data_IF_686304632663
#
_entry.id   IF_686304632663
#
_cell.length_a   1.000
_cell.length_b   1.000
_cell.length_c   1.000
_cell.angle_alpha   90.00
_cell.angle_beta   90.00
_cell.angle_gamma   90.00
#
_symmetry.space_group_name_H-M   'P 1'
#
loop_
_entity.id
_entity.type
_entity.pdbx_description
1 polymer ?
#
# COMPACT_ATOMS: atom_id res chain seq x y z
N UNK A 1 16.37 67.89 -8.79
CA UNK A 1 15.33 67.33 -9.05
C UNK A 1 14.47 67.40 -10.46
N UNK A 2 14.23 66.37 -11.10
CA UNK A 2 14.15 65.71 -12.65
C UNK A 2 15.27 65.51 -13.41
N UNK A 3 15.33 63.94 -13.44
CA UNK A 3 14.59 62.85 -14.24
C UNK A 3 15.37 63.28 -16.16
N UNK A 4 15.72 62.13 -16.16
CA UNK A 4 16.30 61.61 -17.70
C UNK A 4 16.95 62.30 -18.79
N UNK A 5 18.38 61.55 -18.97
CA UNK A 5 19.31 61.18 -20.15
C UNK A 5 19.05 60.17 -20.85
N UNK A 6 18.24 59.76 -22.04
CA UNK A 6 19.79 58.81 -23.04
C UNK A 6 19.04 59.19 -24.06
N UNK A 7 20.33 59.43 -25.38
CA UNK A 7 19.99 59.17 -26.32
C UNK A 7 19.49 57.87 -27.09
N UNK A 8 19.15 57.86 -28.27
CA UNK A 8 19.22 56.42 -28.85
C UNK A 8 20.69 56.06 -29.48
N UNK A 9 21.19 55.03 -30.12
CA UNK A 9 21.56 54.73 -30.76
C UNK A 9 21.69 53.23 -31.30
N UNK A 10 21.64 52.84 -32.97
CA UNK A 10 21.41 52.22 -33.11
C UNK A 10 22.92 51.72 -33.89
N UNK A 11 22.75 50.03 -33.79
CA UNK A 11 24.28 49.91 -34.31
C UNK A 11 23.67 48.31 -34.12
N UNK A 12 23.95 47.44 -35.60
CA UNK A 12 22.91 46.02 -35.76
C UNK A 12 24.53 44.79 -35.94
N UNK A 13 24.09 43.71 -35.72
CA UNK A 13 24.38 42.78 -36.40
C UNK A 13 25.98 42.18 -36.33
N UNK A 14 26.32 40.96 -34.79
CA UNK A 14 26.82 40.13 -34.44
C UNK A 14 26.79 38.83 -34.51
N UNK A 15 26.07 37.76 -34.94
CA UNK A 15 25.57 36.44 -34.54
C UNK A 15 27.01 36.32 -34.57
N UNK A 16 27.18 35.41 -33.18
CA UNK A 16 28.55 34.15 -33.34
C UNK A 16 27.31 32.82 -33.26
N UNK A 17 27.50 32.00 -34.05
CA UNK A 17 27.02 30.72 -34.12
C UNK A 17 27.82 29.75 -32.74
N UNK A 18 27.12 30.03 -31.88
CA UNK A 18 27.74 29.43 -30.14
C UNK A 18 26.52 28.45 -30.04
N UNK A 19 27.65 27.31 -30.55
CA UNK A 19 26.81 26.00 -30.13
C UNK A 19 26.14 25.66 -29.43
N UNK A 20 24.86 25.37 -29.37
CA UNK A 20 24.16 24.96 -28.41
C UNK A 20 24.54 23.84 -27.41
N UNK A 21 24.87 24.05 -25.83
CA UNK A 21 24.81 23.07 -24.92
C UNK A 21 23.40 22.81 -24.76
N UNK A 22 23.08 21.45 -25.46
CA UNK A 22 22.31 20.53 -25.10
C UNK A 22 22.41 19.96 -23.91
N UNK A 23 21.71 20.84 -22.56
CA UNK A 23 21.21 20.69 -21.81
C UNK A 23 20.83 19.16 -21.63
N UNK A 24 21.75 18.78 -20.80
CA UNK A 24 21.25 16.44 -20.49
C UNK A 24 19.70 16.88 -20.10
N UNK A 25 19.57 15.79 -20.75
CA UNK A 25 18.18 15.23 -20.60
C UNK A 25 17.54 14.76 -18.85
N UNK A 26 17.30 15.75 -18.12
CA UNK A 26 16.22 15.60 -17.29
C UNK A 26 15.12 14.73 -17.29
N UNK A 27 15.05 12.97 -17.69
CA UNK A 27 13.91 12.44 -17.30
C UNK A 27 14.14 11.39 -16.30
N UNK A 28 13.60 12.29 -15.05
CA UNK A 28 12.79 11.82 -14.39
C UNK A 28 11.48 11.59 -14.51
N UNK A 29 10.75 11.02 -14.87
CA UNK A 29 9.49 10.76 -14.92
C UNK A 29 8.68 11.30 -13.74
N UNK A 30 7.67 12.26 -14.05
CA UNK A 30 6.90 12.53 -13.27
C UNK A 30 6.07 12.06 -12.33
N UNK A 31 6.64 12.28 -11.11
CA UNK A 31 6.37 11.57 -9.93
C UNK A 31 4.70 11.71 -10.20
N UNK A 32 4.12 10.50 -9.81
CA UNK A 32 2.96 10.01 -9.97
C UNK A 32 2.37 10.59 -8.10
N UNK A 33 1.22 11.25 -8.01
CA UNK A 33 1.09 11.81 -7.03
C UNK A 33 0.61 10.01 -6.19
N UNK A 34 0.95 9.93 -4.91
CA UNK A 34 0.73 9.44 -3.94
C UNK A 34 -0.75 9.51 -3.67
N UNK A 35 -1.09 8.18 -3.18
CA UNK A 35 -2.47 7.73 -3.72
C UNK A 35 -3.40 8.56 -1.96
N UNK A 36 -4.51 9.09 -1.89
CA UNK A 36 -5.19 9.52 -0.92
C UNK A 36 -6.02 8.33 -0.38
N UNK A 37 -6.41 7.49 -1.69
CA UNK A 37 -7.72 6.02 -1.05
C UNK A 37 -6.99 4.61 -1.51
N UNK A 38 -6.88 3.54 -0.55
CA UNK A 38 -6.67 2.43 -0.92
C UNK A 38 -7.84 1.73 -0.90
N UNK A 39 -7.87 0.06 -1.40
CA UNK A 39 -8.55 -0.58 -1.17
C UNK A 39 -8.14 -2.21 -0.61
N UNK A 40 -8.95 -2.35 0.25
CA UNK A 40 -8.83 -4.02 0.34
C UNK A 40 -9.76 -4.89 0.56
N UNK A 41 -9.68 -6.22 0.11
CA UNK A 41 -11.01 -6.65 -0.04
C UNK A 41 -10.23 -8.08 1.34
N UNK A 42 -11.66 -8.66 2.27
CA UNK A 42 -11.63 -9.39 3.01
C UNK A 42 -12.57 -10.32 3.32
N UNK A 43 -12.46 -11.34 4.42
CA UNK A 43 -13.31 -12.22 4.65
C UNK A 43 -14.26 -11.39 5.73
N UNK A 44 -13.61 -10.71 6.31
CA UNK A 44 -13.82 -10.50 7.85
C UNK A 44 -14.90 -8.75 7.45
N UNK A 45 -16.20 -8.83 8.48
CA UNK A 45 -16.84 -8.13 8.69
C UNK A 45 -16.23 -6.37 8.97
N UNK A 46 -17.17 -5.46 8.98
CA UNK A 46 -16.76 -3.99 9.55
C UNK A 46 -16.85 -4.09 11.04
N UNK A 47 -17.69 -4.53 11.50
CA UNK A 47 -17.74 -4.96 12.92
C UNK A 47 -16.53 -5.71 13.40
N UNK A 48 -15.96 -6.70 12.85
CA UNK A 48 -14.94 -6.91 13.85
C UNK A 48 -13.75 -6.06 14.14
N UNK A 49 -13.47 -5.43 12.46
CA UNK A 49 -11.84 -4.68 12.59
C UNK A 49 -12.68 -3.16 13.38
N UNK A 50 -14.18 -2.66 13.95
CA UNK A 50 -14.49 -2.02 14.60
C UNK A 50 -13.97 -1.99 16.00
N UNK A 51 -14.19 -3.28 16.31
CA UNK A 51 -13.96 -4.19 17.63
C UNK A 51 -12.77 -4.09 17.82
N UNK A 52 -11.73 -4.30 17.07
CA UNK A 52 -10.35 -4.22 17.21
C UNK A 52 -9.73 -3.01 17.20
N UNK A 53 -10.68 -2.21 16.72
CA UNK A 53 -10.09 -0.98 16.13
C UNK A 53 -9.50 -0.34 15.40
N UNK A 54 -9.09 -1.14 14.36
CA UNK A 54 -9.13 -1.30 12.87
C UNK A 54 -8.49 -2.66 12.50
N UNK A 55 -7.70 -2.48 11.36
CA UNK A 55 -7.50 -3.79 10.68
C UNK A 55 -5.89 -3.66 10.58
N UNK A 56 -5.37 -4.86 12.23
CA UNK A 56 -4.21 -5.04 12.36
C UNK A 56 -2.96 -5.60 11.40
N UNK A 57 -1.79 -5.53 11.49
CA UNK A 57 -0.83 -5.92 10.48
C UNK A 57 -1.02 -7.74 10.72
N UNK A 58 -0.65 -8.52 9.86
CA UNK A 58 -0.74 -9.47 9.77
C UNK A 58 0.00 -10.66 10.80
N UNK A 59 -1.81 -10.65 11.41
CA UNK A 59 -1.71 -12.24 12.90
C UNK A 59 -0.58 -12.29 13.85
N UNK A 60 -0.97 -12.22 14.82
CA UNK A 60 -0.84 -12.45 16.69
C UNK A 60 0.63 -13.90 16.42
N UNK A 61 1.39 -12.85 16.57
CA UNK A 61 2.52 -13.43 17.31
C UNK A 61 3.95 -12.87 17.81
N UNK A 62 4.99 -13.47 17.39
CA UNK A 62 6.08 -13.06 17.81
C UNK A 62 6.47 -12.57 16.69
N UNK A 63 7.43 -11.32 16.85
CA UNK A 63 7.73 -10.69 15.36
C UNK A 63 9.12 -10.81 15.37
N UNK A 64 9.68 -11.17 14.38
CA UNK A 64 11.49 -10.88 13.79
C UNK A 64 12.22 -9.81 13.10
N UNK A 65 13.33 -9.96 12.69
CA UNK A 65 13.91 -9.05 11.53
C UNK A 65 12.76 -9.10 10.18
N UNK A 66 12.95 -10.43 9.76
CA UNK A 66 11.96 -11.07 8.66
C UNK A 66 10.35 -10.28 8.86
N UNK A 67 9.80 -10.01 9.98
CA UNK A 67 8.46 -9.07 10.03
C UNK A 67 8.47 -8.12 9.36
N UNK A 68 9.36 -7.06 9.43
CA UNK A 68 9.63 -5.88 8.94
C UNK A 68 10.06 -5.47 7.34
N UNK A 69 10.36 -7.13 6.92
CA UNK A 69 10.79 -7.24 5.43
C UNK A 69 9.55 -6.57 4.37
N UNK A 70 9.44 -5.46 3.57
CA UNK A 70 8.66 -5.49 2.62
C UNK A 70 8.30 -6.70 1.71
N UNK A 71 10.06 -7.61 1.16
CA UNK A 71 9.72 -8.72 0.36
C UNK A 71 9.20 -9.49 0.87
N UNK A 72 9.38 -10.03 2.28
CA UNK A 72 8.83 -11.03 3.12
C UNK A 72 7.53 -10.90 2.92
N UNK A 73 6.86 -9.85 3.64
CA UNK A 73 5.38 -9.65 3.76
C UNK A 73 5.11 -10.00 1.83
N UNK A 74 5.35 -9.65 0.99
CA UNK A 74 4.87 -9.26 -0.28
C UNK A 74 5.25 -10.92 -0.70
N UNK A 75 6.01 -11.59 -0.38
CA UNK A 75 6.26 -13.13 -1.33
C UNK A 75 5.54 -13.95 -0.35
N UNK A 76 5.27 -13.68 0.94
CA UNK A 76 4.50 -13.88 1.81
C UNK A 76 4.48 -15.35 1.89
N UNK A 77 5.92 -16.22 1.76
CA UNK A 77 5.87 -17.49 1.63
C UNK A 77 4.37 -18.18 2.79
N UNK A 78 3.27 -18.68 2.76
CA UNK A 78 3.19 -19.69 1.12
C UNK A 78 2.72 -18.71 0.00
N UNK A 79 3.17 -18.71 -1.07
CA UNK A 79 2.66 -18.32 -1.96
C UNK A 79 1.80 -20.15 -2.87
N UNK A 80 1.48 -20.31 -3.98
CA UNK A 80 0.91 -21.24 -4.66
C UNK A 80 2.14 -22.10 -4.49
N UNK A 81 3.02 -22.64 -4.48
CA UNK A 81 4.13 -23.17 -3.85
C UNK A 81 4.69 -23.35 -3.04
N UNK A 82 4.24 -22.95 -1.88
CA UNK A 82 3.98 -23.03 -0.48
C UNK A 82 3.07 -23.86 0.06
N UNK A 83 1.99 -23.26 -0.46
CA UNK A 83 0.86 -24.74 -0.29
C UNK A 83 0.77 -26.00 -0.87
N UNK A 84 1.55 -26.04 -2.39
CA UNK A 84 1.67 -26.97 -2.46
C UNK A 84 3.38 -28.15 -2.04
N UNK A 85 3.85 -27.15 -1.76
CA UNK A 85 4.86 -28.14 -0.70
C UNK A 85 4.53 -28.46 0.75
N UNK A 86 3.47 -28.27 1.19
CA UNK A 86 2.70 -28.26 2.81
C UNK A 86 3.95 -27.43 3.67
N UNK A 87 4.59 -26.04 3.60
CA UNK A 87 5.07 -25.77 4.31
C UNK A 87 4.00 -24.67 4.16
N UNK A 88 3.54 -24.46 5.86
CA UNK A 88 3.24 -22.69 6.28
C UNK A 88 4.02 -21.67 6.38
N UNK A 89 3.33 -20.63 6.86
CA UNK A 89 3.96 -19.64 6.85
C UNK A 89 4.59 -19.75 8.13
N UNK A 90 6.18 -19.32 8.44
CA UNK A 90 6.67 -18.99 9.72
C UNK A 90 6.97 -18.20 10.33
N UNK A 91 6.49 -16.77 9.66
CA UNK A 91 6.81 -15.16 10.33
C UNK A 91 5.53 -14.56 10.08
N UNK A 92 5.81 -13.60 11.21
CA UNK A 92 4.18 -12.87 11.03
C UNK A 92 4.79 -11.44 10.02
N UNK A 93 4.37 -10.55 9.73
CA UNK A 93 4.01 -9.44 9.04
C UNK A 93 3.70 -8.59 9.87
N UNK A 94 4.83 -7.33 9.35
CA UNK A 94 4.31 -6.46 10.27
C UNK A 94 3.24 -5.05 9.86
N UNK A 95 3.00 -5.53 8.19
CA UNK A 95 2.37 -4.59 7.19
C UNK A 95 0.49 -5.22 7.47
N UNK A 96 -0.54 -4.51 6.79
CA UNK A 96 -1.60 -5.02 6.63
C UNK A 96 -1.24 -4.01 4.99
N UNK A 97 -2.04 -5.63 4.19
CA UNK A 97 -1.57 -5.15 2.28
C UNK A 97 -3.02 -4.47 1.91
N UNK A 98 -2.53 -3.48 1.21
CA UNK A 98 -4.05 -2.77 0.44
C UNK A 98 -3.70 -2.77 -0.84
N UNK A 99 -4.20 -2.07 -1.54
CA UNK A 99 -4.12 -2.06 -3.28
C UNK A 99 -4.97 -0.43 -3.98
N UNK A 100 -4.01 0.24 -4.51
CA UNK A 100 -4.68 1.32 -5.46
C UNK A 100 -5.00 0.60 -6.43
N UNK A 101 -5.32 -0.61 -6.66
CA UNK A 101 -6.32 -0.89 -7.95
C UNK A 101 -7.54 -1.95 -7.16
N UNK A 102 -8.26 -1.16 -7.34
CA UNK A 102 -9.81 -1.82 -7.18
C UNK A 102 -10.01 -3.41 -7.04
N UNK A 103 -9.85 -3.90 -8.64
CA UNK A 103 -10.07 -5.00 -8.96
C UNK A 103 -8.99 -6.18 -7.99
N UNK A 104 -7.73 -5.43 -8.03
CA UNK A 104 -7.09 -6.46 -6.78
C UNK A 104 -7.50 -6.58 -5.86
N UNK A 105 -8.17 -6.03 -4.86
CA UNK A 105 -9.02 -5.91 -3.64
C UNK A 105 -10.33 -6.54 -3.92
N UNK A 106 -10.85 -6.75 -5.06
CA UNK A 106 -11.90 -7.27 -5.14
C UNK A 106 -12.00 -8.64 -5.63
N UNK A 107 -10.60 -8.99 -5.91
CA UNK A 107 -10.54 -10.24 -6.49
C UNK A 107 -10.35 -11.08 -4.80
N UNK A 108 -9.28 -10.53 -3.50
CA UNK A 108 -9.16 -10.94 -2.39
C UNK A 108 -10.50 -10.84 -1.48
N UNK A 109 -11.29 -9.89 -1.55
CA UNK A 109 -12.66 -9.72 -0.97
C UNK A 109 -13.25 -11.54 -1.13
N UNK A 110 -13.76 -11.80 -2.26
CA UNK A 110 -14.52 -13.23 -2.19
C UNK A 110 -12.99 -14.60 -2.74
N UNK A 111 -12.22 -14.41 -2.44
CA UNK A 111 -10.73 -15.30 -2.93
C UNK A 111 -11.27 -16.60 -1.83
N UNK A 112 -11.54 -16.23 -0.75
CA UNK A 112 -12.12 -17.28 0.73
C UNK A 112 -13.12 -18.27 0.34
N UNK A 113 -13.29 -19.57 0.50
CA UNK A 113 -14.26 -20.15 0.09
C UNK A 113 -15.62 -20.34 1.25
N UNK A 114 -15.04 -20.36 1.95
CA UNK A 114 -15.98 -20.35 3.23
C UNK A 114 -17.71 -19.93 3.61
N UNK A 115 -17.73 -18.71 2.87
CA UNK A 115 -18.16 -17.62 2.75
C UNK A 115 -19.13 -17.44 1.94
N UNK A 116 -20.38 -16.95 1.31
CA UNK A 116 -21.65 -16.53 0.07
C UNK A 116 -20.64 -15.10 -0.17
N UNK A 117 -20.15 -14.37 0.85
CA UNK A 117 -19.75 -12.74 0.42
C UNK A 117 -18.71 -12.33 0.85
N UNK A 118 -17.88 -11.26 0.64
CA UNK A 118 -16.96 -10.53 2.13
C UNK A 118 -17.10 -9.52 1.98
N UNK A 119 -16.00 -8.71 2.07
CA UNK A 119 -16.05 -7.00 2.05
C UNK A 119 -15.20 -6.52 1.35
N UNK A 120 -15.51 -5.23 0.94
CA UNK A 120 -14.48 -4.69 0.40
C UNK A 120 -14.28 -3.46 1.38
N UNK A 121 -13.45 -2.99 1.51
CA UNK A 121 -12.63 -1.77 2.42
C UNK A 121 -12.04 -0.55 1.57
N UNK A 122 -12.75 0.50 1.16
CA UNK A 122 -12.38 2.25 1.20
C UNK A 122 -11.31 2.47 2.17
N UNK A 123 -10.06 3.15 2.09
CA UNK A 123 -9.36 3.72 3.33
C UNK A 123 -8.72 4.66 2.79
N UNK A 124 -8.79 5.58 3.48
CA UNK A 124 -7.87 7.02 3.26
C UNK A 124 -6.16 6.68 3.73
N UNK A 125 -5.57 6.82 2.74
CA UNK A 125 -3.93 6.56 2.73
C UNK A 125 -3.91 7.36 3.28
N UNK A 126 -2.71 7.06 4.62
CA UNK A 126 -1.31 7.46 5.44
C UNK A 126 -0.23 7.19 4.89
N UNK A 127 0.74 8.38 5.84
CA UNK A 127 1.82 7.98 5.57
C UNK A 127 2.75 6.93 5.74
N UNK A 128 2.49 5.82 6.98
CA UNK A 128 3.08 4.49 7.04
C UNK A 128 2.77 3.58 6.10
N UNK A 129 2.04 3.54 4.75
CA UNK A 129 1.60 2.66 3.50
C UNK A 129 2.26 3.01 2.98
N UNK A 130 3.30 2.02 2.60
CA UNK A 130 4.61 2.11 1.63
C UNK A 130 3.91 0.95 -0.10
N UNK A 131 4.36 1.82 -0.93
CA UNK A 131 4.77 1.87 -2.45
C UNK A 131 5.30 0.70 -2.56
N UNK A 132 5.07 -0.57 -2.74
CA UNK A 132 5.84 -1.56 -2.98
C UNK A 132 6.79 -1.57 -3.90
N UNK A 133 6.06 -1.55 -5.37
CA UNK A 133 6.96 -1.27 -6.36
C UNK A 133 8.03 -0.77 -6.51
N UNK A 134 7.66 0.25 -5.93
CA UNK A 134 9.31 0.94 -5.79
C UNK A 134 10.39 1.42 -4.23
N UNK A 135 9.68 -0.40 -3.81
CA UNK A 135 10.74 -0.58 -2.50
C UNK A 135 12.25 -1.44 -2.64
N UNK A 136 12.99 -0.92 -3.56
CA UNK A 136 13.99 -1.82 -4.32
C UNK A 136 14.19 -3.32 -4.49
N UNK A 137 12.67 -4.09 -4.87
CA UNK A 137 12.37 -5.38 -5.24
C UNK A 137 11.49 -4.77 -6.12
N UNK A 138 11.79 -6.20 -7.14
CA UNK A 138 10.42 -6.20 -7.92
C UNK A 138 8.95 -7.59 -7.34
N UNK A 139 8.33 -6.74 -6.90
CA UNK A 139 6.93 -7.48 -6.06
C UNK A 139 6.84 -8.65 -7.55
N UNK A 140 6.31 -9.85 -6.80
CA UNK A 140 6.06 -11.21 -7.77
C UNK A 140 4.46 -11.37 -8.15
N UNK A 141 3.77 -10.09 -7.40
CA UNK A 141 2.72 -9.71 -7.55
C UNK A 141 2.11 -8.37 -8.21
N UNK A 142 3.36 -7.53 -8.53
CA UNK A 142 3.01 -6.01 -8.92
C UNK A 142 2.21 -5.31 -9.42
N UNK A 143 1.43 -6.52 -10.62
CA UNK A 143 0.20 -6.19 -10.97
C UNK A 143 -1.25 -5.64 -10.22
N UNK A 144 -0.89 -5.81 -8.82
CA UNK A 144 -1.52 -5.68 -7.75
C UNK A 144 -1.33 -4.24 -7.08
N UNK A 145 -0.53 -3.80 -7.19
CA UNK A 145 -0.26 -1.99 -6.70
C UNK A 145 -0.66 -1.74 -5.34
N UNK A 146 0.11 -3.07 -4.70
CA UNK A 146 0.11 -2.79 -2.88
C UNK A 146 0.40 -1.49 -2.78
N UNK A 147 -0.06 -1.11 -1.71
CA UNK A 147 0.89 -0.53 -0.82
C UNK A 147 0.65 -1.51 0.78
N UNK A 148 2.00 -1.35 1.43
CA UNK A 148 1.89 -2.10 2.77
C UNK A 148 1.66 -1.03 3.52
N UNK A 149 0.72 -0.93 4.56
CA UNK A 149 0.44 -0.07 5.10
C UNK A 149 1.08 -1.21 6.79
N UNK A 150 2.39 -0.26 7.32
CA UNK A 150 3.20 -0.25 8.42
C UNK A 150 2.83 -0.24 9.53
N UNK A 151 2.72 -1.19 10.77
CA UNK A 151 1.81 -1.41 12.12
C UNK A 151 0.38 -1.46 11.96
N UNK A 152 -0.56 -1.99 11.26
CA UNK A 152 -1.74 -1.62 10.43
C UNK A 152 -2.28 -0.70 10.01
N UNK A 153 -3.69 -0.49 10.17
CA UNK A 153 -4.82 0.59 9.95
C UNK A 153 -5.49 0.98 10.84
N UNK A 154 -5.50 2.40 11.32
CA UNK A 154 -7.22 2.53 12.28
C UNK A 154 -8.52 2.47 11.83
N UNK A 155 -9.61 2.04 12.89
CA UNK A 155 -10.86 1.83 12.55
C UNK A 155 -11.16 3.74 11.67
N UNK A 156 -10.56 4.67 12.13
CA UNK A 156 -10.98 5.83 11.83
C UNK A 156 -10.57 6.46 10.49
N UNK A 157 -9.51 5.48 9.85
CA UNK A 157 -8.90 5.48 8.70
C UNK A 157 -9.75 4.84 7.54
N UNK A 158 -10.87 3.85 7.99
CA UNK A 158 -12.14 3.00 6.75
C UNK A 158 -12.88 4.61 6.58
N UNK A 159 -12.84 4.65 5.26
CA UNK A 159 -13.91 5.94 4.96
C UNK A 159 -15.20 5.00 4.55
N UNK A 160 -15.65 3.66 3.91
CA UNK A 160 -16.49 3.34 3.65
C UNK A 160 -16.07 1.79 3.74
N UNK A 161 -17.04 0.64 3.26
CA UNK A 161 -17.23 -0.48 3.15
C UNK A 161 -18.47 -1.09 2.36
N UNK A 162 -17.96 -1.83 1.30
CA UNK A 162 -18.81 -2.61 0.34
C UNK A 162 -19.19 -4.10 0.00
N UNK A 163 -19.80 -4.51 0.84
CA UNK A 163 -20.78 -6.15 1.16
C UNK A 163 -20.11 -6.62 -0.33
N UNK A 164 -19.69 -7.60 -0.96
CA UNK A 164 -19.36 -7.98 -2.40
C UNK A 164 -19.87 -9.58 -1.91
N UNK A 165 -21.43 -9.72 -2.93
CA UNK A 165 -21.73 -11.21 -3.04
C UNK A 165 -20.62 -12.24 -4.17
N UNK A 166 -20.31 -13.20 -3.28
CA UNK A 166 -19.08 -14.01 -4.17
C UNK A 166 -19.72 -14.63 -5.55
N UNK A 167 -20.63 -14.78 -6.14
CA UNK A 167 -21.33 -15.13 -7.33
C UNK A 167 -21.21 -13.78 -8.61
N UNK A 168 -20.70 -12.56 -7.70
CA UNK A 168 -20.40 -11.61 -8.77
C UNK A 168 -19.32 -11.86 -9.76
N UNK A 169 -18.29 -12.75 -9.35
CA UNK A 169 -16.84 -12.38 -9.71
C UNK A 169 -16.58 -13.85 -9.99
N UNK A 170 -17.81 -15.04 -9.82
CA UNK A 170 -17.33 -16.60 -9.71
C UNK A 170 -17.47 -17.24 -11.70
N UNK A 171 -17.84 -16.77 -12.02
CA UNK A 171 -17.70 -17.15 -13.42
C UNK A 171 -16.27 -16.80 -13.86
N UNK A 172 -15.21 -15.77 -12.82
CA UNK A 172 -14.22 -15.42 -13.47
C UNK A 172 -13.04 -16.49 -12.54
N UNK A 173 -13.44 -17.06 -11.54
CA UNK A 173 -13.22 -18.22 -10.99
C UNK A 173 -11.07 -18.12 -10.78
N UNK A 174 -10.54 -19.18 -10.71
CA UNK A 174 -9.10 -19.06 -10.77
C UNK A 174 -8.41 -18.70 -12.04
N UNK A 175 -9.06 -17.66 -13.45
CA UNK A 175 -9.09 -16.85 -14.39
C UNK A 175 -9.22 -15.73 -14.41
N UNK A 176 -9.45 -14.88 -13.25
CA UNK A 176 -9.82 -14.12 -13.39
C UNK A 176 -8.89 -12.57 -13.86
N UNK A 177 -7.32 -12.99 -13.70
CA UNK A 177 -6.50 -11.90 -14.73
C UNK A 177 -6.88 -12.24 -16.38
N UNK A 178 -6.65 -13.30 -16.56
CA UNK A 178 -6.65 -14.11 -18.26
C UNK A 178 -8.06 -13.74 -19.11
N UNK A 179 -9.38 -13.27 -17.82
CA UNK A 179 -10.13 -12.66 -18.28
C UNK A 179 -10.38 -11.15 -18.47
N UNK A 180 -9.57 -10.62 -18.02
CA UNK A 180 -9.62 -9.39 -18.18
C UNK A 180 -9.86 -8.30 -17.09
N UNK A 181 -10.59 -9.04 -16.12
CA UNK A 181 -11.48 -8.50 -15.20
C UNK A 181 -10.53 -7.45 -14.14
N UNK A 182 -9.29 -7.72 -14.29
CA UNK A 182 -8.47 -6.89 -13.14
C UNK A 182 -8.71 -5.58 -13.87
N UNK A 183 -8.38 -5.31 -15.43
CA UNK A 183 -8.39 -4.38 -16.02
C UNK A 183 -9.78 -3.78 -15.95
N UNK A 184 -10.58 -4.43 -16.61
CA UNK A 184 -12.03 -3.89 -16.13
C UNK A 184 -12.68 -3.53 -15.50
N UNK A 185 -12.05 -3.57 -14.16
CA UNK A 185 -12.42 -3.16 -12.64
C UNK A 185 -11.22 -2.81 -11.83
N UNK A 186 -10.42 -2.02 -12.56
CA UNK A 186 -9.36 -1.75 -12.42
C UNK A 186 -9.67 -0.39 -11.34
N UNK A 187 -10.69 0.59 -11.49
CA UNK A 187 -10.80 1.65 -11.11
C UNK A 187 -12.56 1.61 -10.62
N UNK A 188 -12.70 2.02 -9.17
CA UNK A 188 -13.98 2.01 -8.55
C UNK A 188 -15.37 2.45 -10.02
N UNK A 189 -15.18 3.17 -10.65
CA UNK A 189 -16.33 3.94 -11.80
C UNK A 189 -16.73 3.31 -12.46
N UNK A 190 -16.10 1.86 -13.04
CA UNK A 190 -16.24 0.97 -13.69
C UNK A 190 -17.10 0.01 -12.89
N UNK A 191 -16.50 -0.69 -11.87
CA UNK A 191 -17.32 -1.60 -11.25
C UNK A 191 -18.64 -1.22 -10.81
N UNK A 192 -18.70 0.02 -10.31
CA UNK A 192 -19.77 0.71 -10.29
C UNK A 192 -21.06 0.82 -11.63
N UNK A 193 -20.49 1.23 -12.55
CA UNK A 193 -21.57 0.70 -13.53
C UNK A 193 -22.14 -0.57 -14.03
N UNK A 194 -20.95 -1.26 -13.53
CA UNK A 194 -21.83 -2.64 -14.06
C UNK A 194 -22.84 -3.12 -13.17
N UNK A 195 -22.47 -2.70 -11.28
CA UNK A 195 -22.72 -3.31 -10.26
C UNK A 195 -23.83 -1.94 -9.20
N UNK A 196 -24.77 -1.63 -9.96
CA UNK A 196 -25.13 0.52 -9.44
C UNK A 196 -25.91 -0.43 -8.33
N UNK A 197 -26.28 -0.97 -7.90
CA UNK A 197 -26.93 -2.00 -6.54
C UNK A 197 -26.35 -1.54 -5.31
N UNK A 198 -25.02 -2.09 -5.82
CA UNK A 198 -24.04 -2.27 -4.41
C UNK A 198 -23.67 -0.76 -4.23
N UNK A 199 -24.27 -0.26 -3.19
CA UNK A 199 -23.99 0.41 -2.54
C UNK A 199 -22.44 0.36 -1.25
N UNK A 200 -22.14 1.41 -1.04
CA UNK A 200 -21.45 1.89 -0.08
C UNK A 200 -21.64 2.39 0.67
N UNK A 201 -21.18 2.00 2.10
CA UNK A 201 -22.03 1.74 3.81
C UNK A 201 -20.89 2.68 3.98
N UNK A 202 -21.13 4.31 4.61
CA UNK A 202 -20.29 4.91 4.99
C UNK A 202 -19.75 4.68 6.38
N UNK A 203 -18.38 4.53 6.91
CA UNK A 203 -18.03 4.42 7.84
C UNK A 203 -18.28 6.46 8.68
N UNK A 204 -19.57 6.01 9.72
CA UNK A 204 -19.88 6.90 10.62
C UNK A 204 -18.66 7.58 11.52
N UNK A 205 -17.77 6.68 11.50
CA UNK A 205 -16.31 6.50 12.76
C UNK A 205 -15.03 7.37 12.06
N UNK A 206 -15.47 7.44 10.60
CA UNK A 206 -14.33 8.38 9.54
C UNK A 206 -13.61 9.36 10.53
N UNK A 207 -12.68 9.30 10.27
CA UNK A 207 -11.66 10.66 10.81
C UNK A 207 -11.16 11.95 9.73
N UNK A 208 -12.03 12.89 9.40
CA UNK A 208 -11.56 13.91 8.57
C UNK A 208 -10.12 14.57 8.87
N UNK A 209 -10.09 14.50 9.27
CA UNK A 209 -7.96 15.02 10.09
C UNK A 209 -7.39 14.17 9.03
N UNK A 210 -7.88 12.93 8.32
CA UNK A 210 -6.72 12.07 7.96
C UNK A 210 -6.94 12.67 6.41
N UNK A 211 -7.92 13.81 5.79
CA UNK A 211 -8.06 13.79 4.14
C UNK A 211 -6.85 14.85 3.73
N UNK A 212 -5.42 15.20 4.61
CA UNK A 212 -4.24 15.90 4.51
C UNK A 212 -3.12 14.71 4.06
N UNK A 213 -3.78 13.65 4.42
CA UNK A 213 -2.65 12.51 4.41
C UNK A 213 -2.51 11.65 2.70
N UNK A 214 -1.50 11.12 2.65
CA UNK A 214 -1.23 10.41 1.52
C UNK A 214 -0.73 9.22 1.86
N UNK A 215 -0.82 7.97 0.77
CA UNK A 215 0.61 7.22 0.82
C UNK A 215 1.66 7.36 0.93
N UNK A 216 3.15 6.65 1.53
CA UNK A 216 4.24 7.09 0.81
C UNK A 216 4.70 6.57 -0.35
N UNK A 217 6.08 7.21 -0.55
CA UNK A 217 6.84 6.40 -1.96
C UNK A 217 7.80 5.33 -0.93
N UNK A 218 7.82 4.11 -1.76
CA UNK A 218 9.06 3.36 -1.83
C UNK A 218 10.09 3.64 -0.86
N UNK A 219 10.39 2.22 0.02
CA UNK A 219 11.20 2.72 0.88
C UNK A 219 12.20 1.18 0.88
N UNK A 220 13.07 1.32 -0.01
CA UNK A 220 14.20 0.87 0.01
C UNK A 220 15.23 -0.22 0.86
N UNK A 221 15.57 0.62 1.60
CA UNK A 221 15.55 0.21 3.00
C UNK A 221 14.86 -1.05 3.91
N UNK A 222 13.86 -0.58 3.51
CA UNK A 222 12.61 -1.93 3.60
C UNK A 222 12.63 -3.11 3.03
N UNK A 223 12.76 -3.10 1.85
CA UNK A 223 12.87 -3.43 0.57
C UNK A 223 13.34 -5.56 1.28
N UNK A 224 14.64 -5.32 2.01
CA UNK A 224 14.93 -6.49 2.56
C UNK A 224 14.99 -8.28 1.65
N UNK A 225 14.88 -7.84 0.68
CA UNK A 225 15.04 -9.31 -0.34
C UNK A 225 16.32 -10.42 0.13
N UNK A 226 16.05 -11.60 0.14
CA UNK A 226 17.30 -12.61 0.24
C UNK A 226 18.13 -12.66 -0.72
N UNK A 227 19.50 -12.48 -0.70
CA UNK A 227 20.20 -12.69 -1.71
C UNK A 227 21.47 -13.59 -1.37
N UNK A 228 22.42 -14.31 -2.33
CA UNK A 228 23.55 -15.09 -1.77
C UNK A 228 24.79 -14.43 -2.40
N UNK A 229 25.54 -14.01 -0.92
CA UNK A 229 26.78 -13.44 -1.75
C UNK A 229 28.15 -14.09 -1.24
N UNK A 230 28.91 -14.73 -1.81
CA UNK A 230 29.82 -15.50 -1.67
C UNK A 230 29.36 -16.49 -0.57
N UNK A 231 27.93 -17.32 -0.94
CA UNK A 231 27.77 -18.59 0.20
C UNK A 231 26.70 -17.67 0.69
N UNK A 232 27.03 -16.56 1.49
CA UNK A 232 26.33 -16.67 2.91
C UNK A 232 25.25 -16.03 2.17
N UNK A 233 24.16 -15.93 2.99
CA UNK A 233 22.59 -15.12 2.72
C UNK A 233 22.85 -13.68 3.43
N UNK A 234 22.34 -12.62 2.73
CA UNK A 234 22.29 -11.00 3.09
C UNK A 234 21.53 -10.62 2.49
N UNK A 235 20.65 -9.31 3.09
CA UNK A 235 19.55 -8.78 2.40
C UNK A 235 20.01 -7.62 1.11
N UNK A 236 19.20 -7.31 0.22
CA UNK A 236 19.25 -7.08 -1.03
C UNK A 236 18.86 -5.26 -0.72
N UNK A 237 19.50 -4.73 0.13
CA UNK A 237 19.35 -3.34 0.78
C UNK A 237 20.27 -2.50 0.37
N UNK A 238 20.24 -1.00 -0.46
CA UNK A 238 21.29 -0.20 -0.43
C UNK A 238 22.28 -0.03 0.28
N UNK A 239 23.53 0.10 0.04
CA UNK A 239 24.96 0.13 1.21
C UNK A 239 24.46 1.12 2.04
N UNK A 240 23.95 1.98 2.40
CA UNK A 240 23.69 2.81 3.10
C UNK A 240 23.15 2.78 4.29
N UNK A 241 22.51 1.41 4.11
CA UNK A 241 21.46 0.82 5.07
C UNK A 241 21.86 -0.55 5.59
N UNK A 242 23.66 -0.69 5.01
CA UNK A 242 23.43 -2.10 5.61
C UNK A 242 24.05 -2.19 7.00
N UNK A 243 24.10 -3.15 7.86
CA UNK A 243 24.78 -2.75 9.38
C UNK A 243 23.70 -2.43 10.11
N UNK A 244 22.45 -2.41 10.06
CA UNK A 244 21.00 -2.40 10.79
C UNK A 244 19.93 -3.11 10.46
N UNK A 245 19.04 -3.45 11.90
CA UNK A 245 18.24 -4.31 11.49
C UNK A 245 16.79 -3.86 10.54
N UNK A 246 16.00 -4.97 9.76
CA UNK A 246 15.23 -4.25 9.70
C UNK A 246 13.90 -3.58 10.44
N UNK A 247 13.98 -4.29 11.30
CA UNK A 247 13.04 -3.13 12.50
C UNK A 247 13.87 -2.25 13.14
N UNK A 248 14.92 -2.03 12.64
CA UNK A 248 15.54 -0.65 13.22
C UNK A 248 14.90 0.13 12.33
N UNK A 249 15.51 0.15 10.87
CA UNK A 249 14.65 1.01 9.56
C UNK A 249 13.36 1.19 9.95
N UNK A 250 12.60 -0.07 10.16
CA UNK A 250 11.03 0.71 10.52
C UNK A 250 10.35 1.10 11.45
N UNK A 251 11.53 1.40 12.57
CA UNK A 251 11.27 2.18 13.63
C UNK A 251 11.89 3.76 12.97
N UNK A 252 12.62 3.49 12.20
CA UNK A 252 13.21 5.08 11.95
C UNK A 252 12.30 5.54 11.19
N UNK A 253 12.06 4.55 10.37
CA UNK A 253 10.52 4.95 9.16
C UNK A 253 9.19 5.84 9.69
N UNK A 254 8.67 4.55 10.86
CA UNK A 254 7.79 4.96 11.94
C UNK A 254 8.02 6.26 12.94
N UNK A 255 9.10 7.07 13.10
CA UNK A 255 9.29 7.54 13.98
C UNK A 255 9.04 9.03 12.73
N UNK A 256 9.78 9.34 11.58
CA UNK A 256 9.37 10.11 10.87
C UNK A 256 7.89 10.22 9.99
N UNK A 257 6.86 9.15 10.36
CA UNK A 257 6.00 9.07 9.74
C UNK A 257 4.30 8.50 10.08
N UNK A 258 5.21 7.95 11.74
CA UNK A 258 3.23 7.05 11.77
C UNK A 258 2.69 7.98 13.05
N UNK A 259 3.11 9.66 12.84
CA UNK A 259 2.31 10.29 14.10
C UNK A 259 0.95 10.10 13.91
N UNK A 260 0.34 10.49 12.58
CA UNK A 260 -0.91 10.29 12.43
C UNK A 260 -1.82 9.24 12.47
N UNK A 261 -1.04 7.77 12.64
CA UNK A 261 -1.59 6.70 13.00
C UNK A 261 -1.35 6.21 14.52
N UNK A 262 -1.03 7.08 15.09
CA UNK A 262 -0.29 6.66 16.56
C UNK A 262 0.81 6.17 16.85
N UNK A 263 1.45 6.33 16.51
CA UNK A 263 3.06 5.79 16.58
C UNK A 263 3.47 7.00 17.80
N UNK A 264 3.92 6.05 18.88
CA UNK A 264 4.66 6.64 20.06
C UNK A 264 5.92 6.57 20.62
N UNK A 265 6.57 5.51 19.12
CA UNK A 265 7.92 4.52 19.43
C UNK A 265 7.86 3.34 19.73
N UNK A 266 6.94 2.91 19.75
CA UNK A 266 6.99 1.48 19.63
C UNK A 266 5.68 0.46 18.96
N UNK A 267 5.97 -0.65 17.90
CA UNK A 267 4.98 -1.42 17.97
C UNK A 267 4.51 -1.79 19.11
N UNK A 268 3.07 -2.63 18.65
CA UNK A 268 2.21 -2.39 18.29
C UNK A 268 0.67 -1.45 18.36
N UNK A 269 0.48 -0.79 17.11
CA UNK A 269 -0.48 -0.38 17.41
C UNK A 269 -2.06 -1.00 18.50
N UNK A 270 -2.43 -1.01 19.55
CA UNK A 270 -3.16 -2.08 20.55
C UNK A 270 -4.33 -1.97 20.28
N UNK A 271 -4.57 -2.83 19.10
CA UNK A 271 -5.94 -3.11 18.52
C UNK A 271 -6.71 -3.74 19.55
N UNK A 272 -7.04 -2.99 20.63
CA UNK A 272 -7.77 -3.18 22.03
C UNK A 272 -8.72 -1.99 22.65
N UNK A 273 -9.68 -2.16 21.08
CA UNK A 273 -11.58 -1.87 21.52
C UNK A 273 -12.17 -3.51 22.92
N UNK A 274 -12.60 -2.83 24.21
CA UNK A 274 -13.18 -4.03 24.60
C UNK A 274 -13.99 -4.48 23.55
N UNK A 275 -13.75 -6.06 23.18
CA UNK A 275 -15.15 -6.26 22.55
C UNK A 275 -16.41 -7.32 23.47
N UNK A 276 -17.19 -7.11 23.45
CA UNK A 276 -18.29 -7.47 23.48
C UNK A 276 -19.01 -8.35 22.39
N UNK A 277 -18.90 -9.57 22.84
CA UNK A 277 -18.92 -10.77 21.45
C UNK A 277 -20.89 -11.11 21.87
N UNK A 278 -21.76 -10.64 22.50
CA UNK A 278 -23.13 -10.83 22.75
C UNK A 278 -23.73 -10.17 21.57
N UNK A 279 -23.45 -9.81 21.02
CA UNK A 279 -24.09 -9.03 19.72
C UNK A 279 -23.71 -9.68 18.21
N UNK A 280 -22.70 -10.50 18.20
CA UNK A 280 -22.41 -11.10 17.16
C UNK A 280 -23.03 -12.56 16.15
N UNK A 281 -24.21 -12.50 16.93
CA UNK A 281 -25.28 -13.66 16.75
C UNK A 281 -24.60 -14.37 15.58
N UNK A 282 -23.70 -15.50 15.60
CA UNK A 282 -23.39 -16.60 15.51
C UNK A 282 -24.54 -17.85 15.38
#
# INVERSE_FOLDING_TARGET
>A
MKNFAALLFASALAVPLGASQAAPPSSTPPERPLPSVVYRGDDLPPEYYKNLGGIPHEFTGKTDNRSYSLWWHNVGFDGTFGRLRGKGRDFNSAYAATSTRFSSALYFAVLTREQEFGWMYQIHATPNMIDLDNSGFRPEASYEKEFAALGGIRWEQIEAWLRIPKNLISDYGRNYNAHGALDKWALPGNFTKDFPDLKWETNPDYNPAYNQYHGSEGQPQLGGKPIKVKGRLQLDIPREFEGKSMEYHAIEFMNKVGGPVGWTGSFPLNFSAPADFSSAGL
#
